data_IF_185284761404
#
_entry.id   IF_185284761404
#
_cell.length_a   1.000
_cell.length_b   1.000
_cell.length_c   1.000
_cell.angle_alpha   90.00
_cell.angle_beta   90.00
_cell.angle_gamma   90.00
#
_symmetry.space_group_name_H-M   'P 1'
#
loop_
_entity.id
_entity.type
_entity.pdbx_description
1 polymer ?
#
# COMPACT_ATOMS: atom_id res chain seq x y z
N UNK A 1 -54.93 34.63 -18.44
CA UNK A 1 -54.59 33.39 -19.33
C UNK A 1 -53.25 33.83 -19.81
N UNK A 2 -52.12 32.91 -19.63
CA UNK A 2 -50.82 32.45 -20.54
C UNK A 2 -50.10 33.15 -21.58
N UNK A 3 -48.82 33.25 -21.20
CA UNK A 3 -47.91 32.20 -20.42
C UNK A 3 -46.40 33.10 -20.52
N UNK A 4 -45.80 32.55 -19.42
CA UNK A 4 -44.11 32.83 -19.59
C UNK A 4 -43.12 32.90 -20.54
N UNK A 5 -42.09 33.87 -20.38
CA UNK A 5 -41.25 33.42 -21.30
C UNK A 5 -40.19 32.43 -20.50
N UNK A 6 -40.14 31.77 -21.25
CA UNK A 6 -39.24 30.22 -20.69
C UNK A 6 -37.38 30.93 -20.84
N UNK A 7 -36.87 31.30 -19.90
CA UNK A 7 -35.47 31.39 -20.12
C UNK A 7 -34.67 30.67 -20.49
N UNK A 8 -34.55 30.08 -21.72
CA UNK A 8 -33.64 28.65 -22.08
C UNK A 8 -32.15 29.21 -21.75
N UNK A 9 -32.37 28.77 -20.73
CA UNK A 9 -30.56 29.01 -20.50
C UNK A 9 -29.79 27.66 -20.94
N UNK A 10 -28.56 27.49 -21.58
CA UNK A 10 -27.67 26.75 -21.35
C UNK A 10 -27.18 26.00 -23.10
N UNK A 11 -26.18 26.50 -23.47
CA UNK A 11 -25.12 25.65 -24.68
C UNK A 11 -25.34 24.85 -26.03
N UNK A 12 -25.64 25.75 -26.64
CA UNK A 12 -25.30 25.24 -28.10
C UNK A 12 -24.01 25.06 -28.72
N UNK A 13 -23.68 23.44 -28.17
CA UNK A 13 -22.37 22.95 -28.78
C UNK A 13 -22.50 22.65 -29.80
N UNK A 14 -22.04 22.71 -30.71
CA UNK A 14 -22.15 22.05 -32.18
C UNK A 14 -20.83 21.85 -32.35
N UNK A 15 -21.14 20.42 -32.92
CA UNK A 15 -20.44 19.54 -33.35
C UNK A 15 -19.12 19.45 -33.25
N UNK A 16 -18.09 19.64 -33.33
CA UNK A 16 -16.54 19.91 -32.90
C UNK A 16 -16.01 19.69 -31.33
N UNK A 17 -17.18 20.26 -30.99
CA UNK A 17 -16.40 20.21 -29.41
C UNK A 17 -17.35 18.99 -28.31
N UNK A 18 -18.04 18.61 -29.13
CA UNK A 18 -19.22 17.47 -28.71
C UNK A 18 -17.69 16.57 -28.39
N UNK A 19 -17.15 16.19 -29.31
CA UNK A 19 -16.19 15.07 -29.10
C UNK A 19 -14.87 15.60 -28.08
N UNK A 20 -15.01 16.27 -28.37
CA UNK A 20 -12.85 17.14 -27.21
C UNK A 20 -14.09 16.69 -25.74
N UNK A 21 -15.26 17.48 -25.80
CA UNK A 21 -15.96 17.45 -24.48
C UNK A 21 -16.27 15.90 -24.15
N UNK A 22 -16.57 15.00 -24.53
CA UNK A 22 -16.98 13.33 -24.60
C UNK A 22 -15.53 12.86 -24.62
N UNK A 23 -14.29 13.53 -25.09
CA UNK A 23 -13.43 13.16 -24.68
C UNK A 23 -12.94 13.27 -23.28
N UNK A 24 -13.15 14.31 -22.88
CA UNK A 24 -12.90 14.75 -21.82
C UNK A 24 -13.68 13.83 -20.63
N UNK A 25 -15.16 13.89 -20.73
CA UNK A 25 -15.71 13.20 -20.04
C UNK A 25 -15.50 11.88 -19.90
N UNK A 26 -15.09 10.88 -21.08
CA UNK A 26 -14.66 9.68 -21.06
C UNK A 26 -13.55 9.56 -20.45
N UNK A 27 -12.47 10.31 -20.39
CA UNK A 27 -10.92 10.42 -19.68
C UNK A 27 -11.42 10.68 -18.29
N UNK A 28 -12.29 11.24 -17.56
CA UNK A 28 -12.73 12.02 -16.20
C UNK A 28 -13.73 10.90 -15.51
N UNK A 29 -14.61 10.04 -16.36
CA UNK A 29 -14.90 8.78 -15.95
C UNK A 29 -14.24 8.05 -16.02
N UNK A 30 -12.64 7.29 -16.60
CA UNK A 30 -11.85 6.56 -16.74
C UNK A 30 -11.22 6.90 -15.41
N UNK A 31 -10.54 8.19 -15.00
CA UNK A 31 -10.26 8.78 -13.42
C UNK A 31 -11.10 8.66 -12.74
N UNK A 32 -12.15 8.37 -12.77
CA UNK A 32 -12.83 8.39 -11.60
C UNK A 32 -13.47 7.04 -11.14
N UNK A 33 -13.32 6.33 -12.32
CA UNK A 33 -13.11 4.48 -12.18
C UNK A 33 -11.87 3.75 -12.04
N UNK A 34 -10.93 4.77 -12.23
CA UNK A 34 -8.97 4.46 -11.48
C UNK A 34 -9.35 4.91 -10.41
N UNK A 35 -10.18 6.08 -9.49
CA UNK A 35 -9.92 5.98 -8.30
C UNK A 35 -10.59 5.62 -7.59
N UNK A 36 -11.66 4.62 -8.45
CA UNK A 36 -13.01 3.58 -7.54
C UNK A 36 -11.96 2.52 -7.59
N UNK A 37 -10.72 1.87 -8.68
CA UNK A 37 -9.87 0.51 -8.19
C UNK A 37 -8.65 1.22 -7.04
N UNK A 38 -8.23 2.55 -6.77
CA UNK A 38 -7.68 2.58 -5.39
C UNK A 38 -8.16 2.31 -3.96
N UNK A 39 -9.85 3.03 -4.01
CA UNK A 39 -10.66 2.39 -2.96
C UNK A 39 -11.10 1.07 -2.98
N UNK A 40 -10.98 0.19 -4.17
CA UNK A 40 -11.26 -1.33 -4.33
C UNK A 40 -10.41 -2.43 -4.27
N UNK A 41 -9.31 -2.22 -3.82
CA UNK A 41 -8.73 -3.53 -3.93
C UNK A 41 -8.81 -4.36 -2.83
N UNK A 42 -8.79 -5.40 -2.86
CA UNK A 42 -8.97 -6.37 -1.62
C UNK A 42 -7.77 -6.53 -0.67
N UNK A 43 -6.59 -5.33 -0.93
CA UNK A 43 -5.37 -4.85 -0.15
C UNK A 43 -5.20 -3.49 -0.39
N UNK A 44 -6.19 -2.64 -0.97
CA UNK A 44 -5.91 -1.38 -0.51
C UNK A 44 -5.45 -0.85 1.16
N UNK A 45 -4.64 -0.51 1.43
CA UNK A 45 -3.95 -0.37 2.43
C UNK A 45 -4.71 0.92 3.35
N UNK A 46 -6.22 0.92 3.26
CA UNK A 46 -6.75 1.58 4.42
C UNK A 46 -5.94 0.98 5.39
N UNK A 47 -5.25 2.00 6.37
CA UNK A 47 -4.99 1.93 7.74
C UNK A 47 -6.33 2.25 8.78
N UNK A 48 -7.58 1.84 8.27
CA UNK A 48 -8.54 1.68 9.14
C UNK A 48 -9.52 1.36 8.55
N UNK A 49 -9.57 -0.38 8.53
CA UNK A 49 -10.95 -1.45 8.67
C UNK A 49 -12.28 -0.40 10.00
N UNK A 50 -12.77 0.51 9.13
CA UNK A 50 -13.83 0.69 10.09
C UNK A 50 -13.76 2.45 10.22
N UNK A 51 -14.73 3.09 9.47
CA UNK A 51 -15.04 4.61 10.32
C UNK A 51 -14.24 5.54 10.43
N UNK A 52 -14.32 6.67 10.16
CA UNK A 52 -13.75 7.78 10.94
C UNK A 52 -13.49 8.39 12.08
N UNK A 53 -13.00 7.41 13.15
CA UNK A 53 -12.79 7.54 14.31
C UNK A 53 -11.12 8.60 14.59
N UNK A 54 -11.75 9.82 14.23
CA UNK A 54 -10.35 10.88 14.52
C UNK A 54 -9.90 9.90 16.06
N UNK A 55 -8.51 9.68 16.12
CA UNK A 55 -8.13 9.01 17.15
C UNK A 55 -7.84 10.16 18.20
N UNK A 56 -8.00 10.22 19.40
CA UNK A 56 -7.43 11.70 20.02
C UNK A 56 -5.79 11.54 20.58
N UNK A 57 -5.29 12.22 20.21
CA UNK A 57 -4.14 12.58 20.68
C UNK A 57 -3.67 11.82 22.23
N UNK A 58 -4.65 11.83 23.52
CA UNK A 58 -4.57 11.20 24.34
C UNK A 58 -4.70 9.43 24.12
N UNK A 59 -5.52 9.13 22.92
CA UNK A 59 -5.42 7.71 23.11
C UNK A 59 -4.24 7.11 21.98
N UNK A 60 -3.52 7.90 21.07
CA UNK A 60 -2.53 7.79 20.59
C UNK A 60 -1.03 7.85 21.70
N UNK A 61 -0.86 8.20 22.79
CA UNK A 61 0.01 8.36 23.70
C UNK A 61 -0.43 7.22 24.24
N UNK A 62 -1.11 6.64 24.72
CA UNK A 62 -1.88 5.74 25.49
C UNK A 62 -0.86 4.31 24.73
N UNK A 63 -1.59 4.56 23.76
CA UNK A 63 -1.22 3.04 22.68
C UNK A 63 0.38 2.95 22.63
N UNK A 64 1.33 4.20 22.56
CA UNK A 64 2.85 4.12 22.75
C UNK A 64 2.96 3.52 24.30
N UNK A 65 2.40 4.22 25.07
CA UNK A 65 3.48 4.24 26.70
C UNK A 65 2.43 2.08 26.87
N UNK A 66 1.64 2.08 25.93
CA UNK A 66 1.19 0.15 25.92
C UNK A 66 2.76 -0.56 25.68
N UNK A 67 2.75 -0.06 24.36
CA UNK A 67 3.86 -0.60 23.30
C UNK A 67 5.04 -0.72 23.97
N UNK A 68 5.62 0.44 25.07
CA UNK A 68 7.04 0.62 25.94
C UNK A 68 6.79 -0.57 27.04
N UNK A 69 5.96 -0.81 28.15
CA UNK A 69 5.35 -0.81 28.72
C UNK A 69 5.37 -2.79 28.13
N UNK A 70 5.31 -3.31 26.96
CA UNK A 70 5.29 -4.48 26.53
C UNK A 70 6.45 -5.05 26.02
N UNK A 71 7.35 -4.07 25.82
CA UNK A 71 9.11 -3.84 25.48
C UNK A 71 9.63 -3.96 26.72
N UNK A 72 9.99 -3.49 27.77
CA UNK A 72 10.35 -4.09 28.81
C UNK A 72 9.84 -5.48 29.36
N UNK A 73 8.61 -5.81 28.95
CA UNK A 73 8.46 -7.47 29.19
C UNK A 73 8.89 -8.07 28.66
N UNK A 74 9.18 -7.83 27.37
CA UNK A 74 9.88 -8.41 26.51
C UNK A 74 11.32 -8.72 26.46
N UNK A 75 11.79 -7.57 27.24
CA UNK A 75 13.32 -7.43 27.74
C UNK A 75 13.53 -8.01 28.76
N UNK A 76 12.73 -8.34 29.81
CA UNK A 76 12.73 -9.19 30.85
C UNK A 76 12.40 -10.51 30.40
N UNK A 77 11.91 -11.40 29.04
CA UNK A 77 11.40 -12.20 28.90
C UNK A 77 11.71 -12.46 26.91
N UNK A 78 12.98 -12.60 26.88
CA UNK A 78 13.41 -12.51 25.54
C UNK A 78 12.73 -13.58 24.60
N UNK A 79 12.48 -14.51 24.95
CA UNK A 79 12.26 -15.90 24.47
C UNK A 79 10.64 -16.72 24.95
N UNK A 80 10.01 -15.30 25.26
CA UNK A 80 8.74 -15.31 25.29
C UNK A 80 8.12 -15.20 24.10
N UNK A 81 7.68 -15.58 23.04
CA UNK A 81 6.81 -15.92 21.75
C UNK A 81 5.75 -14.75 22.17
N UNK A 82 4.92 -14.94 22.68
CA UNK A 82 3.70 -14.62 23.03
C UNK A 82 3.82 -13.44 23.49
N UNK A 83 5.18 -12.56 24.27
CA UNK A 83 5.58 -11.51 24.52
C UNK A 83 5.57 -10.34 23.24
N UNK A 84 5.93 -11.43 22.65
CA UNK A 84 7.31 -10.37 21.09
C UNK A 84 5.96 -10.24 20.21
N UNK A 85 5.27 -11.38 20.28
CA UNK A 85 3.85 -11.25 19.29
C UNK A 85 3.07 -9.60 19.77
N UNK A 86 2.64 -9.92 21.29
CA UNK A 86 2.26 -8.48 21.51
C UNK A 86 2.70 -7.36 21.26
N UNK A 87 4.00 -7.46 21.36
CA UNK A 87 4.54 -6.38 21.25
C UNK A 87 4.77 -5.39 19.81
N UNK A 88 4.41 -6.70 18.90
CA UNK A 88 4.50 -6.05 17.57
C UNK A 88 3.71 -5.26 17.21
N UNK A 89 2.08 -6.02 17.57
CA UNK A 89 1.04 -5.62 17.28
C UNK A 89 0.55 -4.32 17.54
N UNK A 90 0.92 -4.21 19.60
CA UNK A 90 1.37 -3.02 20.04
C UNK A 90 2.22 -1.63 19.24
N UNK A 91 3.16 -2.22 18.81
CA UNK A 91 3.84 -0.69 17.82
C UNK A 91 2.71 -0.56 16.77
N UNK A 92 2.50 -1.31 16.25
CA UNK A 92 1.82 -1.26 14.94
C UNK A 92 0.60 -0.40 15.39
N UNK A 93 -0.08 -0.70 15.82
CA UNK A 93 -1.11 0.07 16.95
C UNK A 93 -0.68 2.01 17.26
N UNK A 94 0.47 1.83 17.93
CA UNK A 94 0.60 3.17 18.37
C UNK A 94 1.52 3.55 17.11
N UNK A 95 1.76 3.15 16.08
CA UNK A 95 2.02 3.90 15.16
C UNK A 95 0.97 4.49 13.90
N UNK A 96 -0.12 3.20 13.91
CA UNK A 96 -1.81 3.74 13.47
C UNK A 96 -2.23 4.56 14.14
N UNK A 97 -2.16 4.61 15.43
CA UNK A 97 -3.09 6.24 16.17
C UNK A 97 -1.91 7.05 15.88
N UNK A 98 -0.91 6.95 15.61
CA UNK A 98 -0.11 8.82 15.41
C UNK A 98 -0.04 8.96 13.91
N UNK A 99 -0.98 8.30 13.01
CA UNK A 99 -0.72 8.60 11.80
C UNK A 99 -2.25 10.16 11.46
N UNK A 100 -1.16 11.19 10.50
CA UNK A 100 -2.01 12.18 10.93
C UNK A 100 -3.31 11.99 9.56
N UNK A 101 -4.67 12.66 9.92
CA UNK A 101 -5.39 12.98 8.51
C UNK A 101 -5.93 14.44 8.62
N UNK A 102 -5.53 14.68 7.36
CA UNK A 102 -6.40 15.87 7.12
C UNK A 102 -7.84 16.13 7.08
N UNK A 103 -8.38 16.60 7.82
CA UNK A 103 -9.91 16.70 7.76
C UNK A 103 -10.59 16.90 6.54
N UNK A 104 -10.29 17.90 6.04
CA UNK A 104 -10.63 18.40 5.00
C UNK A 104 -10.77 18.01 3.32
N UNK A 105 -9.81 16.93 3.32
CA UNK A 105 -9.35 15.87 2.27
C UNK A 105 -8.73 14.50 2.50
N UNK A 106 -9.35 14.45 3.57
CA UNK A 106 -9.22 12.74 3.92
C UNK A 106 -7.61 12.09 4.02
N UNK A 107 -6.55 12.99 3.65
CA UNK A 107 -5.19 12.36 3.39
C UNK A 107 -4.55 11.78 4.92
N UNK A 108 -4.29 10.74 4.18
CA UNK A 108 -3.55 10.24 5.67
C UNK A 108 -1.51 10.71 5.40
N UNK A 109 -1.44 11.22 6.66
CA UNK A 109 0.08 11.68 6.45
C UNK A 109 0.97 10.73 7.67
N UNK A 110 2.20 10.12 7.55
CA UNK A 110 2.56 9.11 8.65
C UNK A 110 4.14 10.08 9.16
N UNK A 111 3.83 10.82 9.91
CA UNK A 111 4.77 11.38 10.30
C UNK A 111 5.98 10.68 11.23
N UNK A 112 6.60 11.35 11.80
CA UNK A 112 8.12 10.98 12.00
C UNK A 112 7.75 10.11 13.23
N UNK A 113 6.69 10.47 14.49
CA UNK A 113 6.18 9.43 15.72
C UNK A 113 5.77 8.20 15.17
N UNK A 114 4.72 8.03 13.90
CA UNK A 114 4.23 6.74 13.33
C UNK A 114 5.77 6.04 12.99
N UNK A 115 6.35 6.52 11.74
CA UNK A 115 7.46 6.11 11.17
C UNK A 115 8.06 4.99 12.76
N UNK A 116 8.63 5.81 13.42
CA UNK A 116 9.78 5.35 14.83
C UNK A 116 8.66 3.90 15.13
N UNK A 117 7.51 4.25 15.45
CA UNK A 117 6.63 3.00 16.35
C UNK A 117 6.80 2.15 15.16
N UNK A 118 6.33 1.84 13.79
CA UNK A 118 6.41 1.12 13.20
C UNK A 118 7.92 0.57 12.76
N UNK A 119 8.97 1.42 12.99
CA UNK A 119 10.30 1.09 12.92
C UNK A 119 10.45 -0.02 13.95
N UNK A 120 10.23 0.44 15.10
CA UNK A 120 10.35 -0.72 16.29
C UNK A 120 9.27 -1.61 16.24
N UNK A 121 8.51 -1.73 15.52
CA UNK A 121 7.59 -2.75 15.32
C UNK A 121 8.44 -3.81 14.28
N UNK A 122 9.09 -3.29 13.03
CA UNK A 122 9.80 -4.15 12.39
C UNK A 122 11.17 -4.37 12.98
N UNK A 123 11.60 -3.87 14.43
CA UNK A 123 12.93 -5.01 14.95
C UNK A 123 12.13 -5.68 15.98
N UNK A 124 10.98 -5.52 16.78
CA UNK A 124 10.46 -6.33 16.89
C UNK A 124 9.64 -7.78 16.43
N UNK A 125 9.61 -7.63 15.49
CA UNK A 125 9.60 -8.70 13.84
C UNK A 125 10.35 -9.49 13.84
N UNK A 126 11.15 -9.00 13.45
CA UNK A 126 12.45 -9.62 13.64
C UNK A 126 12.77 -10.76 14.60
N UNK A 127 12.79 -10.13 15.68
CA UNK A 127 12.92 -10.94 17.05
C UNK A 127 11.54 -11.72 17.66
N UNK A 128 10.37 -11.45 16.78
CA UNK A 128 9.36 -12.88 16.86
C UNK A 128 9.86 -13.60 15.79
N UNK A 129 10.02 -13.61 14.91
CA UNK A 129 10.71 -14.39 14.13
C UNK A 129 11.51 -15.67 14.73
N UNK A 130 12.78 -14.70 14.96
CA UNK A 130 13.98 -15.90 15.72
C UNK A 130 13.19 -16.62 16.37
N UNK A 131 12.23 -16.30 17.62
CA UNK A 131 12.11 -17.21 18.32
C UNK A 131 10.92 -17.97 18.36
N UNK A 132 10.04 -17.82 16.99
CA UNK A 132 9.35 -18.68 16.84
C UNK A 132 9.49 -19.77 15.33
N UNK A 133 10.79 -19.83 15.06
CA UNK A 133 11.88 -20.59 14.06
C UNK A 133 11.26 -20.25 12.74
N UNK A 134 11.05 -19.15 12.14
CA UNK A 134 10.09 -18.55 11.03
C UNK A 134 8.63 -18.97 10.88
N UNK A 135 7.53 -19.41 11.78
CA UNK A 135 6.16 -19.32 12.18
C UNK A 135 5.62 -19.06 12.96
N UNK A 136 5.43 -17.68 12.19
CA UNK A 136 4.87 -16.29 13.14
C UNK A 136 3.39 -17.04 12.80
N UNK A 137 2.44 -16.41 13.63
CA UNK A 137 1.08 -16.28 13.24
C UNK A 137 0.71 -15.73 12.57
N UNK A 138 -0.68 -16.25 11.60
CA UNK A 138 -0.93 -15.26 9.91
C UNK A 138 -1.38 -14.25 10.16
N UNK A 139 -1.90 -13.56 11.20
CA UNK A 139 -2.76 -12.53 11.69
C UNK A 139 -1.85 -11.40 12.27
N UNK A 140 -0.37 -11.88 12.73
CA UNK A 140 0.59 -10.48 12.93
C UNK A 140 1.57 -10.46 11.21
N UNK A 141 1.28 -11.52 10.65
CA UNK A 141 2.46 -11.42 9.62
C UNK A 141 1.65 -10.87 8.58
N UNK A 142 0.06 -10.95 8.58
CA UNK A 142 -0.49 -9.65 7.31
C UNK A 142 -0.56 -8.47 7.86
N UNK A 143 -0.66 -8.37 9.69
CA UNK A 143 -0.67 -7.19 10.00
C UNK A 143 0.97 -6.44 9.27
N UNK A 144 1.52 -6.95 9.72
CA UNK A 144 3.31 -6.60 9.24
C UNK A 144 3.55 -6.29 7.79
N UNK A 145 3.15 -7.65 6.96
CA UNK A 145 3.30 -7.40 5.56
C UNK A 145 2.75 -5.51 4.75
N UNK A 146 1.43 -5.32 5.63
CA UNK A 146 0.73 -4.30 4.99
C UNK A 146 1.26 -2.75 5.51
N UNK A 147 2.05 -3.14 6.81
CA UNK A 147 2.91 -1.75 7.34
C UNK A 147 3.92 -1.68 7.06
N UNK A 148 4.78 -2.47 6.49
CA UNK A 148 6.24 -2.33 5.69
C UNK A 148 5.71 -2.12 4.20
N UNK A 149 4.45 -2.46 3.46
CA UNK A 149 4.52 -1.91 2.47
C UNK A 149 3.75 -0.47 2.55
N UNK A 150 3.32 -0.29 3.08
CA UNK A 150 3.02 1.22 3.84
C UNK A 150 3.96 1.99 3.97
N UNK A 151 4.78 1.55 4.50
CA UNK A 151 6.86 2.33 5.03
C UNK A 151 7.44 2.50 3.52
N UNK A 152 7.20 1.22 2.88
CA UNK A 152 8.00 1.45 1.76
C UNK A 152 7.48 2.81 0.65
N UNK A 153 6.14 3.10 0.80
CA UNK A 153 6.05 4.17 0.40
C UNK A 153 6.31 5.91 0.69
N UNK A 154 7.09 6.25 -0.12
CA UNK A 154 7.59 7.72 0.44
C UNK A 154 9.14 7.61 1.23
N UNK A 155 9.29 6.60 1.36
CA UNK A 155 10.77 6.42 1.51
C UNK A 155 12.26 6.64 0.48
N UNK A 156 13.24 6.79 1.16
CA UNK A 156 14.26 6.81 0.53
C UNK A 156 14.53 5.08 -0.50
N UNK A 157 15.69 5.19 -1.62
CA UNK A 157 15.66 4.24 -2.57
C UNK A 157 15.74 2.78 -1.67
N UNK A 158 16.82 2.85 -0.78
CA UNK A 158 17.32 1.84 0.49
C UNK A 158 16.56 1.32 1.37
N UNK A 159 15.56 2.35 2.05
CA UNK A 159 14.27 2.32 2.59
C UNK A 159 12.93 1.43 1.89
N UNK A 160 12.53 2.26 0.79
CA UNK A 160 11.55 1.18 -0.24
C UNK A 160 12.13 -0.43 -0.61
N UNK A 161 13.51 -0.24 -1.18
CA UNK A 161 13.82 -1.63 -1.53
C UNK A 161 13.75 -2.35 0.02
N UNK A 162 14.38 -2.20 0.84
CA UNK A 162 13.87 -2.83 2.17
C UNK A 162 12.90 -3.14 2.78
N UNK A 163 12.12 -2.31 2.67
CA UNK A 163 10.46 -2.81 3.66
C UNK A 163 9.49 -3.49 1.86
N UNK A 164 10.15 -2.78 0.81
CA UNK A 164 9.01 -4.00 0.02
C UNK A 164 9.48 -5.20 0.16
N UNK A 165 10.80 -5.66 0.04
CA UNK A 165 11.38 -6.95 0.51
C UNK A 165 10.84 -7.90 1.44
N UNK A 166 10.88 -7.15 2.63
CA UNK A 166 10.17 -7.83 3.91
C UNK A 166 9.07 -7.84 4.04
N UNK A 167 8.23 -6.97 3.48
CA UNK A 167 6.63 -6.88 3.47
C UNK A 167 6.25 -8.33 2.14
N UNK A 168 6.93 -8.51 1.38
CA UNK A 168 6.84 -9.77 0.13
C UNK A 168 7.10 -11.50 1.12
N UNK A 169 7.92 -11.01 2.09
CA UNK A 169 8.24 -12.18 2.91
C UNK A 169 7.10 -12.36 3.88
N UNK A 170 6.62 -11.44 4.86
CA UNK A 170 5.70 -11.55 5.73
C UNK A 170 4.90 -11.75 5.27
N UNK A 171 4.70 -11.40 3.89
CA UNK A 171 2.68 -11.92 3.08
C UNK A 171 3.09 -12.90 2.62
N UNK A 172 4.12 -13.57 2.48
CA UNK A 172 4.62 -14.97 1.92
C UNK A 172 4.40 -16.24 2.81
N UNK A 173 4.73 -15.52 4.80
CA UNK A 173 4.00 -16.41 5.77
C UNK A 173 2.17 -16.20 5.85
N UNK A 174 1.77 -15.55 5.50
CA UNK A 174 0.53 -15.75 5.17
C UNK A 174 -0.46 -16.03 4.31
N UNK A 175 0.05 -16.68 2.74
CA UNK A 175 -0.10 -17.46 1.81
C UNK A 175 0.43 -19.01 2.64
N UNK A 176 1.57 -19.24 2.66
CA UNK A 176 1.62 -20.72 3.32
C UNK A 176 0.70 -20.98 4.37
N UNK A 177 0.48 -20.44 4.96
CA UNK A 177 -1.01 -20.68 6.35
C UNK A 177 -2.19 -20.99 5.61
N UNK A 178 -2.69 -19.93 5.06
CA UNK A 178 -3.63 -19.79 4.17
C UNK A 178 -3.91 -21.02 3.04
N UNK A 179 -2.95 -21.62 1.99
CA UNK A 179 -2.64 -22.82 1.56
C UNK A 179 -2.66 -24.01 2.40
N UNK A 180 -2.02 -23.85 3.67
CA UNK A 180 -2.46 -25.57 4.56
C UNK A 180 -4.11 -25.19 5.12
N UNK A 181 -4.69 -23.89 5.08
CA UNK A 181 -5.92 -24.69 5.55
C UNK A 181 -7.01 -24.56 4.32
N UNK A 182 -6.54 -24.07 3.25
CA UNK A 182 -7.62 -24.26 2.31
C UNK A 182 -7.38 -25.80 2.17
N UNK A 183 -5.74 -26.56 1.55
CA UNK A 183 -5.88 -27.66 1.35
C UNK A 183 -6.19 -28.64 3.18
N UNK A 184 -6.62 -28.07 3.77
CA UNK A 184 -7.53 -29.20 5.01
C UNK A 184 -8.61 -28.95 5.12
N UNK A 185 -9.60 -27.94 3.92
CA UNK A 185 -10.79 -27.65 4.47
C UNK A 185 -11.14 -26.49 4.85
N UNK A 186 -10.27 -26.03 5.77
CA UNK A 186 -10.57 -24.89 6.68
C UNK A 186 -10.72 -23.57 6.91
N UNK A 187 -10.60 -23.54 5.34
CA UNK A 187 -10.56 -21.92 4.53
C UNK A 187 -10.91 -22.38 3.27
N UNK A 188 -11.62 -20.76 2.40
CA UNK A 188 -11.15 -20.29 1.08
C UNK A 188 -9.80 -20.74 0.57
N UNK A 189 -9.62 -20.69 -1.02
CA UNK A 189 -8.64 -20.81 -1.39
C UNK A 189 -7.66 -19.14 -1.42
N UNK A 190 -6.36 -19.54 -1.55
CA UNK A 190 -5.82 -17.94 -1.22
C UNK A 190 -5.43 -16.89 -2.02
N UNK A 191 -6.36 -16.63 -3.21
CA UNK A 191 -6.44 -16.03 -4.25
C UNK A 191 -6.08 -14.58 -3.95
N UNK A 192 -6.81 -13.84 -3.01
CA UNK A 192 -6.78 -12.22 -2.76
C UNK A 192 -5.19 -12.38 -2.05
N UNK A 193 -4.69 -13.29 -1.24
CA UNK A 193 -3.07 -13.16 -0.76
C UNK A 193 -2.35 -13.12 -1.41
N UNK A 194 -2.23 -14.60 -2.56
CA UNK A 194 -1.41 -14.86 -3.70
C UNK A 194 -1.16 -13.55 -4.80
N UNK A 195 -2.48 -12.81 -5.09
CA UNK A 195 -2.52 -11.33 -5.62
C UNK A 195 -1.55 -10.43 -5.04
N UNK A 196 -1.74 -10.26 -3.13
CA UNK A 196 -0.93 -9.16 -2.89
C UNK A 196 0.41 -9.70 -2.53
N UNK A 197 0.95 -11.43 -2.46
CA UNK A 197 2.11 -11.62 -2.63
C UNK A 197 2.49 -11.00 -3.79
N UNK A 198 2.09 -11.63 -5.25
CA UNK A 198 2.46 -11.06 -6.39
C UNK A 198 2.86 -9.42 -6.70
N UNK A 199 2.04 -8.65 -5.95
CA UNK A 199 2.33 -7.10 -6.32
C UNK A 199 3.43 -6.78 -5.08
N UNK A 200 3.85 -7.67 -3.93
CA UNK A 200 4.33 -6.90 -3.14
C UNK A 200 5.89 -7.34 -3.84
N UNK A 201 6.17 -8.46 -4.58
CA UNK A 201 7.07 -9.92 -5.65
C UNK A 201 7.53 -8.48 -6.37
N UNK A 202 6.67 -7.77 -7.73
CA UNK A 202 7.02 -7.10 -8.21
C UNK A 202 7.24 -5.76 -8.03
N UNK A 203 7.07 -4.89 -7.24
CA UNK A 203 8.00 -3.66 -6.45
C UNK A 203 8.77 -4.17 -5.78
N UNK A 204 9.35 -5.27 -5.17
CA UNK A 204 10.19 -6.07 -5.31
C UNK A 204 11.43 -6.19 -6.28
N UNK A 205 10.96 -6.34 -7.61
CA UNK A 205 12.01 -6.29 -8.61
C UNK A 205 12.31 -7.63 -8.64
N UNK A 206 11.57 -8.64 -7.78
CA UNK A 206 11.69 -10.06 -7.98
C UNK A 206 10.24 -10.54 -9.17
N UNK A 207 10.23 -10.49 -10.25
CA UNK A 207 9.60 -10.52 -11.55
C UNK A 207 9.41 -11.90 -11.22
N UNK A 208 10.78 -13.07 -11.18
CA UNK A 208 10.35 -14.34 -11.29
C UNK A 208 9.18 -15.35 -9.68
N UNK A 209 9.72 -14.33 -8.90
CA UNK A 209 8.58 -14.98 -7.76
C UNK A 209 7.05 -14.30 -7.95
N UNK A 210 7.12 -13.58 -8.94
CA UNK A 210 5.97 -12.68 -8.83
C UNK A 210 4.73 -13.49 -9.78
N UNK A 211 5.95 -13.63 -10.75
CA UNK A 211 4.86 -14.46 -12.14
C UNK A 211 4.55 -16.09 -11.34
N UNK A 212 5.63 -16.53 -10.46
CA UNK A 212 5.12 -17.94 -9.48
C UNK A 212 4.35 -17.66 -8.99
N UNK A 213 3.74 -16.18 -8.30
CA UNK A 213 2.68 -15.82 -7.56
C UNK A 213 1.16 -15.80 -8.45
N UNK A 214 1.46 -14.69 -8.97
CA UNK A 214 0.20 -14.93 -9.98
C UNK A 214 -0.64 -16.11 -10.67
N UNK A 215 0.69 -17.15 -11.53
CA UNK A 215 -0.40 -18.56 -12.03
C UNK A 215 -0.48 -18.96 -10.54
N UNK A 216 -0.35 -19.13 -9.83
CA UNK A 216 -1.22 -19.76 -8.48
C UNK A 216 -2.65 -18.96 -7.89
N UNK A 217 -2.68 -17.61 -8.06
CA UNK A 217 -3.61 -16.99 -7.85
C UNK A 217 -4.79 -17.27 -9.25
N UNK A 218 -4.36 -17.30 -10.40
CA UNK A 218 -5.09 -17.65 -11.32
C UNK A 218 -5.55 -18.94 -11.27
N UNK A 219 -4.87 -19.99 -10.31
CA UNK A 219 -5.67 -21.59 -10.44
C UNK A 219 -6.57 -21.66 -9.38
N UNK A 220 -6.10 -20.89 -8.61
CA UNK A 220 -6.77 -20.47 -7.12
C UNK A 220 -8.20 -19.76 -7.43
N UNK A 221 -8.19 -18.99 -8.35
CA UNK A 221 -9.81 -18.37 -9.17
C UNK A 221 -10.52 -18.99 -9.76
N UNK A 222 -11.99 -19.02 -8.99
CA UNK A 222 -12.84 -19.81 -9.37
C UNK A 222 -13.63 -19.25 -10.28
N UNK A 223 -13.83 -18.36 -10.87
CA UNK A 223 -14.43 -17.68 -12.37
C UNK A 223 -12.98 -17.44 -13.63
N UNK A 224 -13.60 -17.94 -14.77
CA UNK A 224 -12.76 -16.61 -16.07
C UNK A 224 -12.80 -15.60 -15.70
N UNK A 225 -14.47 -14.87 -15.55
CA UNK A 225 -13.99 -13.54 -15.15
C UNK A 225 -13.25 -12.97 -13.75
N UNK A 226 -12.88 -13.55 -12.93
CA UNK A 226 -12.06 -13.71 -11.73
C UNK A 226 -10.74 -13.81 -11.98
N UNK A 227 -9.94 -14.41 -13.07
CA UNK A 227 -8.98 -15.03 -13.85
C UNK A 227 -8.09 -13.71 -14.88
N UNK A 228 -9.65 -12.93 -15.07
CA UNK A 228 -9.43 -11.91 -16.09
C UNK A 228 -8.87 -10.56 -15.60
N UNK A 229 -9.82 -10.19 -14.34
CA UNK A 229 -9.48 -9.44 -13.57
C UNK A 229 -8.42 -9.49 -12.64
N UNK A 230 -7.22 -10.42 -12.00
CA UNK A 230 -6.55 -10.90 -11.58
C UNK A 230 -5.68 -10.71 -12.83
N UNK A 231 -5.81 -10.91 -14.06
CA UNK A 231 -4.52 -10.40 -15.46
C UNK A 231 -4.55 -9.37 -15.24
N UNK A 232 -5.47 -8.55 -15.46
CA UNK A 232 -5.43 -6.95 -15.71
C UNK A 232 -4.81 -6.31 -14.82
N UNK A 233 -5.16 -6.66 -13.32
CA UNK A 233 -5.08 -5.56 -12.39
C UNK A 233 -2.97 -6.40 -12.54
N UNK A 234 -3.02 -7.50 -12.16
CA UNK A 234 -1.13 -7.84 -12.18
C UNK A 234 -0.60 -7.04 -13.28
N UNK A 235 -1.06 -7.34 -14.54
CA UNK A 235 -0.28 -6.59 -15.40
C UNK A 235 0.16 -5.22 -15.24
N UNK A 236 -1.58 -4.89 -14.84
CA UNK A 236 -0.45 -3.10 -14.61
C UNK A 236 -0.31 -2.71 -13.56
N UNK A 237 -0.05 -3.77 -12.33
CA UNK A 237 1.42 -3.93 -11.27
C UNK A 237 2.51 -3.70 -11.94
N UNK A 238 2.57 -4.75 -12.88
CA UNK A 238 3.90 -5.35 -13.75
C UNK A 238 4.54 -3.77 -14.26
N UNK A 239 4.08 -3.42 -15.20
CA UNK A 239 4.54 -2.11 -15.84
C UNK A 239 4.96 -1.09 -15.05
N UNK A 240 4.15 -1.02 -13.85
CA UNK A 240 4.27 0.13 -12.74
C UNK A 240 5.34 -0.34 -12.09
N UNK A 241 5.84 -1.35 -11.58
CA UNK A 241 7.11 -1.94 -11.06
C UNK A 241 8.28 -1.71 -11.82
N UNK A 242 8.01 -2.31 -13.07
CA UNK A 242 9.18 -1.99 -13.89
C UNK A 242 9.77 -0.51 -14.34
N UNK A 243 8.61 0.40 -14.06
CA UNK A 243 8.91 1.68 -14.36
C UNK A 243 9.55 2.54 -13.25
N UNK A 244 8.94 2.12 -11.77
CA UNK A 244 9.69 2.29 -10.46
C UNK A 244 11.58 1.78 -10.72
N UNK A 245 11.25 0.62 -10.96
CA UNK A 245 12.56 -0.30 -10.94
C UNK A 245 13.66 0.07 -11.78
N UNK A 246 13.12 1.03 -12.51
CA UNK A 246 14.36 1.67 -13.85
C UNK A 246 14.40 3.21 -12.96
N UNK A 247 13.41 3.53 -12.20
CA UNK A 247 13.67 5.23 -11.95
C UNK A 247 14.45 5.02 -10.58
N UNK A 248 14.37 3.66 -9.69
CA UNK A 248 15.63 3.36 -8.77
C UNK A 248 17.15 3.16 -9.48
N UNK A 249 17.31 2.39 -10.13
CA UNK A 249 18.16 2.23 -11.44
C UNK A 249 19.53 3.60 -11.59
N UNK A 250 18.39 4.55 -12.30
CA UNK A 250 18.85 5.46 -12.49
C UNK A 250 19.23 6.36 -11.18
N UNK A 251 17.84 6.76 -10.11
CA UNK A 251 19.16 7.27 -9.12
C UNK A 251 19.84 6.61 -8.60
N UNK A 252 20.10 5.18 -8.28
CA UNK A 252 21.58 4.49 -7.60
C UNK A 252 22.62 5.08 -8.59
N UNK A 253 22.29 5.02 -10.22
CA UNK A 253 23.66 5.14 -11.02
C UNK A 253 24.08 6.49 -10.74
N UNK A 254 22.85 7.45 -10.94
CA UNK A 254 23.57 9.24 -10.34
C UNK A 254 23.75 9.06 -8.93
N UNK A 255 23.72 8.74 -7.43
CA UNK A 255 24.30 8.76 -6.72
C UNK A 255 25.51 8.78 -6.67
N UNK A 256 26.26 7.27 -7.47
CA UNK A 256 27.34 6.47 -7.77
C UNK A 256 28.30 8.18 -8.69
N UNK A 257 28.04 8.68 -9.01
CA UNK A 257 28.37 9.39 -10.04
C UNK A 257 28.44 11.36 -8.76
N UNK A 258 27.76 11.32 -8.30
CA UNK A 258 27.32 12.42 -7.42
C UNK A 258 28.19 12.46 -6.28
N UNK A 259 28.12 11.14 -5.46
CA UNK A 259 28.42 11.14 -4.17
C UNK A 259 27.69 11.33 -2.83
N UNK A 260 26.14 11.01 -3.72
CA UNK A 260 25.24 9.89 -2.67
C UNK A 260 24.10 11.08 -2.42
N UNK A 261 24.05 12.25 -2.99
CA UNK A 261 22.99 12.88 -2.66
C UNK A 261 21.60 13.06 -3.53
N UNK A 262 21.33 11.77 -4.84
CA UNK A 262 20.47 11.50 -5.49
C UNK A 262 19.65 10.49 -4.86
N UNK A 263 20.04 9.69 -3.38
CA UNK A 263 19.05 8.61 -2.83
C UNK A 263 18.08 9.34 -1.95
N UNK A 264 18.17 10.73 -1.61
CA UNK A 264 17.36 10.83 -0.83
C UNK A 264 15.56 10.80 -0.83
N UNK A 265 15.13 11.44 -2.23
CA UNK A 265 13.93 11.69 -2.73
C UNK A 265 14.12 11.40 -3.89
N UNK A 266 14.24 10.13 -4.44
CA UNK A 266 13.68 9.94 -5.92
C UNK A 266 12.61 9.92 -6.40
N UNK A 267 11.79 9.49 -6.02
CA UNK A 267 9.89 9.06 -6.10
C UNK A 267 9.05 9.96 -5.45
N UNK A 268 9.42 11.51 -4.64
CA UNK A 268 9.22 12.69 -4.64
C UNK A 268 7.99 13.15 -5.95
N UNK A 269 9.06 12.90 -7.06
CA UNK A 269 8.60 12.93 -9.06
C UNK A 269 7.08 12.31 -8.91
N UNK A 270 7.06 10.86 -8.34
CA UNK A 270 5.93 10.06 -8.74
C UNK A 270 4.57 10.85 -8.65
N UNK A 271 4.53 11.61 -7.20
CA UNK A 271 3.26 12.39 -6.71
C UNK A 271 2.70 13.54 -7.62
N UNK A 272 3.59 13.86 -8.14
CA UNK A 272 3.49 15.49 -8.71
C UNK A 272 3.70 15.63 -10.32
N UNK A 273 4.13 14.47 -11.31
CA UNK A 273 4.62 14.29 -12.52
C UNK A 273 2.77 13.90 -13.62
N UNK A 274 1.94 15.19 -13.37
CA UNK A 274 0.60 14.96 -14.33
C UNK A 274 -0.24 16.31 -14.30
N UNK A 275 0.54 17.03 -13.93
CA UNK A 275 -0.12 18.74 -14.37
C UNK A 275 0.96 19.23 -15.25
N UNK A 276 0.12 19.68 -16.59
CA UNK A 276 0.33 20.13 -17.83
C UNK A 276 1.03 21.77 -17.53
N UNK A 277 2.23 21.68 -18.08
CA UNK A 277 3.18 23.07 -18.04
C UNK A 277 1.81 23.79 -19.50
N UNK A 278 1.08 24.84 -18.15
CA UNK A 278 0.73 26.19 -19.32
C UNK A 278 1.73 26.70 -19.04
N UNK A 279 2.67 27.07 -20.41
CA UNK A 279 3.59 27.77 -20.46
C UNK A 279 2.87 28.87 -20.52
N UNK A 280 3.29 30.05 -19.62
CA UNK A 280 3.02 31.60 -19.27
C UNK A 280 3.92 32.30 -20.35
N UNK A 281 3.11 32.87 -21.55
CA UNK A 281 3.93 33.51 -22.32
C UNK A 281 3.12 34.82 -22.04
N UNK A 282 4.21 35.49 -21.07
CA UNK A 282 3.63 37.08 -20.93
C UNK A 282 3.51 37.55 -22.62
N UNK A 283 2.99 39.20 -22.18
CA UNK A 283 3.90 40.44 -22.14
C UNK A 283 4.15 40.99 -21.01
#
# INVERSE_FOLDING_TARGET
MSNEPEHRMLFDVRGKRKRVIQVIYVLLALVMVASLIVIGLPGGIGFGGGGGNVVSQDAAELSVERAERLDEKVASQPNNAKAQEELVRARIAAGNGLVEVDQDTGEQTVGEKATEQYSLAAEAWQDYLKTTGNRPDQGVAQLVSGMLFSLSQGSTVAQFEANINDAAKAQAFVVAEAEKAAARGEGPEPTGQLVTLATYQYYAQDFKAAESSRKRALASANSEQERNQINTQLDSIENDARRIGKTIDRAKKQAKQSGGSALQDPLGQLGSGGGLDSGQAQP
#
